data_IF_227756839176
#
_entry.id   IF_227756839176
#
_cell.length_a   1.000
_cell.length_b   1.000
_cell.length_c   1.000
_cell.angle_alpha   90.00
_cell.angle_beta   90.00
_cell.angle_gamma   90.00
#
_symmetry.space_group_name_H-M   'P 1'
#
loop_
_entity.id
_entity.type
_entity.pdbx_description
1 polymer ?
#
# COMPACT_ATOMS: atom_id res chain seq x y z
N UNK A 1 -5.17 1.70 -25.06
CA UNK A 1 -4.99 2.60 -24.28
C UNK A 1 -3.51 2.97 -23.90
N UNK A 2 -2.97 3.80 -23.84
CA UNK A 2 -1.11 4.49 -23.68
C UNK A 2 -0.71 4.16 -22.28
N UNK A 3 0.37 3.84 -22.46
CA UNK A 3 0.93 3.64 -20.73
C UNK A 3 1.03 4.43 -20.18
N UNK A 4 1.50 6.07 -20.48
CA UNK A 4 0.96 6.86 -20.02
C UNK A 4 -0.96 7.31 -19.66
N UNK A 5 -1.73 7.00 -20.39
CA UNK A 5 -2.88 7.11 -19.89
C UNK A 5 -3.21 6.30 -18.91
N UNK A 6 -2.90 4.91 -18.70
CA UNK A 6 -2.93 4.13 -17.58
C UNK A 6 -1.87 4.91 -16.21
N UNK A 7 -1.07 4.72 -16.69
CA UNK A 7 0.07 5.34 -15.37
C UNK A 7 -1.14 7.27 -15.14
N UNK A 8 -1.30 7.88 -15.94
CA UNK A 8 -2.51 9.33 -15.14
C UNK A 8 -3.55 8.60 -14.16
N UNK A 9 -4.54 7.93 -15.38
CA UNK A 9 -5.77 7.04 -14.39
C UNK A 9 -4.91 6.50 -12.94
N UNK A 10 -3.85 4.99 -12.70
CA UNK A 10 -3.86 4.74 -11.74
C UNK A 10 -3.22 6.03 -10.58
N UNK A 11 -2.47 7.17 -11.23
CA UNK A 11 -2.13 7.88 -9.83
C UNK A 11 -3.12 8.70 -9.57
N UNK A 12 -4.15 9.83 -10.68
CA UNK A 12 -5.61 10.30 -10.00
C UNK A 12 -6.12 9.38 -9.02
N UNK A 13 -6.48 8.15 -9.48
CA UNK A 13 -7.19 7.18 -8.29
C UNK A 13 -6.53 6.96 -6.98
N UNK A 14 -5.09 6.38 -7.37
CA UNK A 14 -4.58 6.05 -6.12
C UNK A 14 -4.71 6.98 -5.31
N UNK A 15 -3.46 8.31 -5.71
CA UNK A 15 -2.94 9.05 -4.89
C UNK A 15 -4.29 9.33 -3.70
N UNK A 16 -5.61 10.39 -4.04
CA UNK A 16 -6.32 10.82 -3.39
C UNK A 16 -6.60 9.91 -1.85
N UNK A 17 -6.84 8.22 -2.50
CA UNK A 17 -6.93 7.11 -1.24
C UNK A 17 -5.38 7.03 -0.54
N UNK A 18 -4.32 7.05 -1.02
CA UNK A 18 -3.09 6.75 -0.22
C UNK A 18 -3.02 8.58 0.71
N UNK A 19 -3.03 8.87 0.37
CA UNK A 19 -3.24 10.66 1.48
C UNK A 19 -4.24 10.08 2.76
N UNK A 20 -5.44 9.59 1.99
CA UNK A 20 -6.26 9.43 3.11
C UNK A 20 -6.07 8.41 4.30
N UNK A 21 -5.38 7.82 3.59
CA UNK A 21 -5.01 6.31 4.29
C UNK A 21 -3.38 6.69 5.05
N UNK A 22 -2.59 7.61 4.80
CA UNK A 22 -1.55 7.86 5.53
C UNK A 22 -2.20 9.03 6.23
N UNK A 23 -3.01 9.86 6.34
CA UNK A 23 -3.57 10.27 7.30
C UNK A 23 -4.40 9.44 8.70
N UNK A 24 -5.02 8.48 8.25
CA UNK A 24 -5.41 7.36 9.08
C UNK A 24 -4.31 6.83 10.01
N UNK A 25 -3.50 6.45 9.10
CA UNK A 25 -2.25 5.85 9.82
C UNK A 25 -1.47 6.44 10.94
N UNK A 26 -1.36 7.97 10.17
CA UNK A 26 -0.54 8.86 11.16
C UNK A 26 -1.73 9.31 12.63
N UNK A 27 -2.37 9.88 11.88
CA UNK A 27 -3.41 10.08 13.02
C UNK A 27 -3.61 8.91 14.28
N UNK A 28 -3.51 7.84 13.82
CA UNK A 28 -3.95 6.28 14.97
C UNK A 28 -2.73 6.23 15.70
N UNK A 29 -1.32 6.47 15.06
CA UNK A 29 -0.36 6.03 15.77
C UNK A 29 0.90 6.90 16.43
N UNK A 30 0.37 8.11 16.43
CA UNK A 30 1.08 9.11 16.96
C UNK A 30 -0.40 9.80 17.84
N UNK A 31 -1.31 9.01 17.70
CA UNK A 31 -2.74 9.67 18.80
C UNK A 31 -2.30 8.53 20.48
N UNK A 32 -3.01 9.04 21.04
CA UNK A 32 -2.76 8.18 21.98
C UNK A 32 -3.47 6.81 22.03
N UNK A 33 -4.72 6.52 21.55
CA UNK A 33 -5.27 5.35 20.71
C UNK A 33 -4.34 4.41 20.07
N UNK A 34 -3.54 4.39 19.28
CA UNK A 34 -2.68 3.47 18.77
C UNK A 34 -1.25 3.18 19.84
N UNK A 35 -0.72 4.00 20.68
CA UNK A 35 -0.45 3.85 21.83
C UNK A 35 -0.34 2.27 23.34
N UNK A 36 -2.15 2.64 23.59
CA UNK A 36 -2.42 1.73 24.36
C UNK A 36 -2.37 0.04 23.37
N UNK A 37 -2.69 -1.03 24.71
CA UNK A 37 -2.61 -2.23 24.08
C UNK A 37 -3.38 -2.93 23.07
N UNK A 38 -4.30 -2.26 22.64
CA UNK A 38 -5.26 -2.48 22.21
C UNK A 38 -5.06 -1.88 20.83
N UNK A 39 -4.10 -0.17 20.72
CA UNK A 39 -3.86 0.52 19.66
C UNK A 39 -2.42 -0.49 19.17
N UNK A 40 -1.02 -0.88 19.51
CA UNK A 40 -0.37 -2.03 19.28
C UNK A 40 -0.70 -2.80 18.78
N UNK A 41 -2.13 -3.80 19.46
CA UNK A 41 -2.91 -5.24 18.62
C UNK A 41 -3.15 -4.84 17.35
N UNK A 42 -4.40 -3.78 17.35
CA UNK A 42 -4.50 -3.34 16.02
C UNK A 42 -3.40 -2.66 14.75
N UNK A 43 -2.32 -2.10 15.32
CA UNK A 43 -0.93 -1.29 14.47
C UNK A 43 -0.39 -2.80 13.72
N UNK A 44 -0.11 -4.24 15.17
CA UNK A 44 0.54 -5.15 14.51
C UNK A 44 -0.48 -6.11 13.65
N UNK A 45 -1.95 -6.03 13.69
CA UNK A 45 -2.50 -6.86 13.03
C UNK A 45 -2.96 -6.22 11.60
N UNK A 46 -2.61 -4.69 11.73
CA UNK A 46 -2.70 -4.07 10.12
C UNK A 46 -1.32 -4.20 9.17
N UNK A 47 -0.38 -4.19 10.42
CA UNK A 47 0.86 -4.59 9.39
C UNK A 47 0.92 -5.81 9.03
N UNK A 48 0.46 -7.12 9.98
CA UNK A 48 1.01 -8.22 9.01
C UNK A 48 -0.09 -8.32 8.13
N UNK A 49 -0.82 -7.79 7.71
CA UNK A 49 -1.68 -7.94 6.55
C UNK A 49 -1.70 -6.86 5.09
N UNK A 50 -1.50 -5.78 5.78
CA UNK A 50 0.04 -4.77 4.52
C UNK A 50 1.13 -5.86 4.24
N UNK A 51 2.05 -5.74 5.17
CA UNK A 51 3.48 -6.24 5.20
C UNK A 51 4.02 -7.44 3.68
N UNK A 52 2.51 -8.03 3.44
CA UNK A 52 2.62 -9.48 2.52
C UNK A 52 2.69 -8.39 1.07
N UNK A 53 2.37 -7.39 0.68
CA UNK A 53 2.00 -6.69 -0.68
C UNK A 53 3.66 -6.61 -1.33
N UNK A 54 4.27 -6.13 -0.10
CA UNK A 54 5.45 -5.03 -1.01
C UNK A 54 6.18 -6.42 -1.92
N UNK A 55 6.97 -7.72 -1.10
CA UNK A 55 7.28 -8.93 -1.26
C UNK A 55 6.39 -9.80 -2.22
N UNK A 56 5.46 -9.61 -2.25
CA UNK A 56 4.48 -10.33 -2.97
C UNK A 56 4.81 -9.84 -4.44
N UNK A 57 4.66 -8.56 -4.84
CA UNK A 57 4.57 -7.31 -5.80
C UNK A 57 5.73 -7.84 -6.35
N UNK A 58 6.91 -7.44 -5.40
CA UNK A 58 8.11 -7.79 -6.24
C UNK A 58 8.50 -8.78 -6.82
N UNK A 59 8.31 -9.88 -5.92
CA UNK A 59 8.28 -11.36 -6.68
C UNK A 59 7.80 -11.57 -8.19
N UNK A 60 6.50 -10.80 -8.41
CA UNK A 60 5.70 -10.38 -9.22
C UNK A 60 6.30 -9.97 -10.30
N UNK A 61 7.01 -8.59 -10.27
CA UNK A 61 7.94 -8.11 -10.61
C UNK A 61 8.98 -8.65 -11.28
N UNK A 62 9.49 -9.34 -10.49
CA UNK A 62 11.17 -10.46 -10.53
C UNK A 62 10.76 -11.31 -11.83
N UNK A 63 9.54 -12.30 -11.39
CA UNK A 63 8.97 -12.94 -12.73
C UNK A 63 8.74 -12.54 -13.61
N UNK A 64 7.81 -11.32 -13.83
CA UNK A 64 7.50 -11.20 -14.91
C UNK A 64 8.73 -10.30 -16.52
N UNK A 65 9.67 -9.72 -15.54
CA UNK A 65 10.68 -9.41 -16.12
C UNK A 65 11.45 -10.38 -16.65
N UNK A 66 12.02 -11.54 -15.67
CA UNK A 66 12.92 -12.60 -16.32
C UNK A 66 12.53 -13.50 -16.96
N UNK A 67 11.17 -13.50 -17.10
CA UNK A 67 10.47 -15.09 -17.83
C UNK A 67 9.59 -14.11 -18.83
N UNK A 68 9.07 -13.09 -19.01
CA UNK A 68 7.59 -12.73 -19.67
C UNK A 68 8.48 -11.86 -20.63
N UNK A 69 8.69 -10.33 -20.31
CA UNK A 69 9.56 -9.24 -20.91
C UNK A 69 10.35 -8.78 -19.88
N UNK A 70 10.78 -7.95 -20.76
CA UNK A 70 12.13 -7.13 -20.13
C UNK A 70 11.40 -5.86 -19.45
N UNK A 71 11.29 -5.35 -18.73
CA UNK A 71 10.43 -4.04 -18.31
C UNK A 71 11.52 -3.02 -18.40
N UNK A 72 11.12 -2.27 -18.93
CA UNK A 72 11.58 -0.96 -19.05
C UNK A 72 11.81 -0.06 -17.59
N UNK A 73 12.90 0.80 -17.41
CA UNK A 73 13.00 1.36 -16.14
C UNK A 73 11.71 2.23 -15.73
N UNK A 74 11.20 2.88 -16.82
CA UNK A 74 9.96 3.93 -16.12
C UNK A 74 8.68 2.86 -16.02
N UNK A 75 8.79 1.60 -16.72
CA UNK A 75 7.72 0.78 -16.55
C UNK A 75 7.47 0.35 -14.86
N UNK A 76 9.32 -0.23 -14.93
CA UNK A 76 9.39 -0.57 -13.41
C UNK A 76 9.13 0.56 -11.99
N UNK A 77 9.55 1.65 -12.04
CA UNK A 77 9.24 2.94 -11.64
C UNK A 77 7.85 3.07 -11.40
N UNK A 78 7.46 2.85 -12.10
CA UNK A 78 5.69 3.30 -11.98
C UNK A 78 5.04 1.77 -11.22
N UNK A 79 5.57 0.55 -11.65
CA UNK A 79 5.01 -0.63 -11.03
C UNK A 79 5.47 -0.50 -8.98
N UNK A 80 6.65 -0.03 -9.01
CA UNK A 80 7.34 0.48 -8.13
C UNK A 80 6.17 0.97 -6.94
N UNK A 81 5.88 2.32 -7.54
CA UNK A 81 4.85 3.48 -6.95
C UNK A 81 3.41 2.88 -6.90
N UNK A 82 2.86 2.32 -7.72
CA UNK A 82 1.45 1.51 -7.52
C UNK A 82 1.73 0.62 -6.47
N UNK A 83 2.39 0.08 -6.29
CA UNK A 83 2.81 -1.18 -5.07
C UNK A 83 2.91 -0.47 -4.03
N UNK A 84 3.62 0.57 -3.63
CA UNK A 84 3.69 1.60 -2.28
C UNK A 84 2.28 1.86 -2.15
N UNK A 85 1.56 2.69 -2.87
CA UNK A 85 0.39 3.24 -2.90
C UNK A 85 -0.48 2.19 -2.01
N UNK A 86 -0.71 0.81 -3.15
CA UNK A 86 -1.74 -0.02 -2.64
C UNK A 86 -0.99 -0.75 -0.99
N UNK A 87 0.17 -0.60 -0.88
CA UNK A 87 0.21 -1.48 0.79
C UNK A 87 -0.07 -0.41 1.72
N UNK A 88 0.19 1.38 1.76
CA UNK A 88 -0.12 1.93 2.39
C UNK A 88 -1.79 2.03 2.53
N UNK A 89 -2.55 2.19 1.42
CA UNK A 89 -3.93 1.87 1.33
C UNK A 89 -4.22 0.76 2.24
N UNK A 90 -3.64 -0.05 1.92
CA UNK A 90 -4.41 -1.34 2.37
C UNK A 90 -3.96 -1.49 4.12
N UNK A 91 -2.99 -0.76 4.48
CA UNK A 91 -2.64 -0.79 6.22
C UNK A 91 -3.61 0.58 6.61
N UNK A 92 -4.08 1.38 5.80
CA UNK A 92 -4.99 2.63 6.73
C UNK A 92 -6.17 1.73 6.46
N UNK A 93 -6.63 1.49 5.84
CA UNK A 93 -8.01 0.80 5.41
C UNK A 93 -8.10 -0.63 6.69
N UNK A 94 -6.76 -1.34 6.43
CA UNK A 94 -6.81 -2.39 7.72
C UNK A 94 -6.87 -1.79 8.87
N UNK A 95 -6.18 -0.65 9.39
CA UNK A 95 -6.29 0.05 10.21
C UNK A 95 -8.10 0.34 11.32
N UNK A 96 -8.40 1.46 9.97
CA UNK A 96 -10.20 1.19 10.11
C UNK A 96 -10.66 0.19 10.41
N UNK A 97 -10.77 -1.19 9.86
CA UNK A 97 -11.61 -2.14 9.98
C UNK A 97 -11.11 -2.91 11.65
N UNK A 98 -9.75 -2.91 11.91
CA UNK A 98 -9.55 -3.36 13.48
C UNK A 98 -9.95 -2.64 14.47
N UNK A 99 -10.05 -1.02 14.33
CA UNK A 99 -10.28 -0.54 14.90
C UNK A 99 -11.94 -0.54 15.66
N UNK A 100 -12.52 -0.89 14.45
CA UNK A 100 -14.21 -1.33 14.80
C UNK A 100 -14.74 -2.50 15.12
N UNK A 101 -13.45 -4.16 14.65
CA UNK A 101 -13.56 -4.91 15.24
C UNK A 101 -13.34 -5.32 16.31
N UNK A 102 -12.13 -4.86 17.22
CA UNK A 102 -11.48 -5.01 18.11
C UNK A 102 -11.39 -3.61 19.14
#
# INVERSE_FOLDING_TARGET
MTVELFKGISFLVLVPFFLASLYVIFKFQWGSEGKDERGQMITNKSYIVASPILPIGWLIETVYNDFADSMPYEGYRTYIWVLILITFIVHGVAILYYKRKL
#
